data_IF_869481495515
#
_entry.id   IF_869481495515
#
_cell.length_a   1.000
_cell.length_b   1.000
_cell.length_c   1.000
_cell.angle_alpha   90.00
_cell.angle_beta   90.00
_cell.angle_gamma   90.00
#
_symmetry.space_group_name_H-M   'P 1'
#
loop_
_entity.id
_entity.type
_entity.pdbx_description
1 polymer ?
#
# COMPACT_ATOMS: atom_id res chain seq x y z
N UNK A 1 -4.43 -12.00 4.29
CA UNK A 1 -4.59 -13.45 3.35
C UNK A 1 -4.71 -14.95 4.51
N UNK A 2 -5.99 -15.07 4.83
CA UNK A 2 -5.94 -16.17 5.94
C UNK A 2 -6.05 -17.56 4.79
N UNK A 3 -4.62 -18.64 5.18
CA UNK A 3 -4.88 -19.78 4.45
C UNK A 3 -5.09 -20.62 5.37
N UNK A 4 -6.13 -21.50 4.46
CA UNK A 4 -6.77 -22.90 5.35
C UNK A 4 -6.48 -23.70 4.32
N UNK A 5 -6.04 -24.91 5.24
CA UNK A 5 -5.45 -26.11 4.20
C UNK A 5 -6.30 -27.29 4.83
N UNK A 6 -7.10 -27.68 3.97
CA UNK A 6 -7.66 -29.02 4.65
C UNK A 6 -6.66 -30.66 3.79
N UNK A 7 -6.50 -31.03 4.78
CA UNK A 7 -6.27 -32.35 4.42
C UNK A 7 -6.88 -33.25 4.71
N UNK A 8 -7.44 -34.25 3.56
CA UNK A 8 -8.68 -35.34 3.95
C UNK A 8 -8.67 -36.19 2.47
N UNK A 9 -8.81 -37.32 2.40
CA UNK A 9 -9.24 -38.49 1.28
C UNK A 9 -10.37 -37.99 1.02
N UNK A 10 -10.18 -37.89 -0.37
CA UNK A 10 -11.53 -37.75 -0.98
C UNK A 10 -12.03 -39.28 -0.53
N UNK A 11 -13.07 -39.50 0.35
CA UNK A 11 -14.27 -40.82 -0.74
C UNK A 11 -15.66 -39.91 -1.01
N UNK A 12 -16.18 -41.17 -2.09
CA UNK A 12 -17.01 -40.74 -2.79
C UNK A 12 -18.56 -40.61 -2.00
N UNK A 13 -18.36 -41.04 -0.90
CA UNK A 13 -19.41 -41.04 0.08
C UNK A 13 -19.29 -40.62 1.55
N UNK A 14 -19.75 -39.13 1.64
CA UNK A 14 -19.18 -38.36 3.39
C UNK A 14 -20.81 -39.28 3.83
N UNK A 15 -20.55 -39.44 5.05
CA UNK A 15 -21.26 -39.82 6.29
C UNK A 15 -22.33 -38.83 6.89
N UNK A 16 -23.16 -38.86 6.76
CA UNK A 16 -24.32 -37.77 7.59
C UNK A 16 -23.63 -36.69 7.96
N UNK A 17 -22.53 -37.20 8.95
CA UNK A 17 -21.59 -36.42 10.34
C UNK A 17 -20.89 -35.52 9.40
N UNK A 18 -20.65 -36.24 8.68
CA UNK A 18 -18.98 -35.87 7.46
C UNK A 18 -19.52 -34.49 6.93
N UNK A 19 -20.91 -34.85 6.07
CA UNK A 19 -21.64 -33.57 5.49
C UNK A 19 -22.19 -32.42 6.54
N UNK A 20 -22.66 -32.76 7.55
CA UNK A 20 -23.00 -31.50 8.73
C UNK A 20 -21.59 -31.32 9.47
N UNK A 21 -20.85 -31.77 9.46
CA UNK A 21 -19.55 -31.31 9.70
C UNK A 21 -19.16 -29.98 8.42
N UNK A 22 -18.91 -30.46 7.46
CA UNK A 22 -18.76 -30.02 6.27
C UNK A 22 -19.08 -28.30 6.28
N UNK A 23 -21.08 -28.55 6.39
CA UNK A 23 -21.47 -27.39 6.41
C UNK A 23 -21.62 -26.59 7.49
N UNK A 24 -21.00 -27.25 8.91
CA UNK A 24 -20.91 -26.31 10.06
C UNK A 24 -19.48 -25.22 9.22
N UNK A 25 -18.42 -26.00 8.83
CA UNK A 25 -17.26 -25.58 8.24
C UNK A 25 -17.64 -24.45 7.50
N UNK A 26 -18.42 -24.82 6.70
CA UNK A 26 -18.34 -23.78 5.18
C UNK A 26 -19.12 -22.51 5.86
N UNK A 27 -20.00 -22.34 6.76
CA UNK A 27 -21.05 -21.28 7.32
C UNK A 27 -19.81 -20.64 8.32
N UNK A 28 -19.16 -21.25 9.06
CA UNK A 28 -17.94 -20.83 9.78
C UNK A 28 -17.14 -20.03 8.73
N UNK A 29 -17.03 -20.78 7.97
CA UNK A 29 -15.95 -19.35 6.18
C UNK A 29 -16.35 -18.46 6.13
N UNK A 30 -17.97 -18.73 5.75
CA UNK A 30 -18.55 -17.63 5.36
C UNK A 30 -18.53 -16.49 6.44
N UNK A 31 -18.50 -16.79 7.53
CA UNK A 31 -18.61 -15.87 8.71
C UNK A 31 -17.29 -14.86 8.95
N UNK A 32 -16.19 -15.89 8.85
CA UNK A 32 -15.19 -15.18 8.95
C UNK A 32 -14.92 -14.22 7.57
N UNK A 33 -15.11 -14.97 6.64
CA UNK A 33 -14.70 -13.94 5.43
C UNK A 33 -15.44 -12.60 5.29
N UNK A 34 -17.06 -12.69 5.91
CA UNK A 34 -18.15 -11.64 6.27
C UNK A 34 -17.74 -10.70 7.14
N UNK A 35 -16.33 -11.35 8.27
CA UNK A 35 -16.33 -10.48 9.60
C UNK A 35 -14.77 -9.83 9.29
N UNK A 36 -14.14 -10.27 8.23
CA UNK A 36 -13.25 -9.53 7.68
C UNK A 36 -13.50 -8.82 6.42
N UNK A 37 -14.88 -8.73 6.21
CA UNK A 37 -15.65 -7.96 4.53
C UNK A 37 -14.65 -8.36 3.66
N UNK A 38 -14.03 -9.98 3.39
CA UNK A 38 -13.48 -10.51 2.12
C UNK A 38 -14.32 -10.21 1.01
N UNK A 39 -13.93 -9.56 -0.45
CA UNK A 39 -14.68 -9.51 -1.22
C UNK A 39 -14.33 -10.84 -2.37
N UNK A 40 -13.22 -11.39 -2.06
CA UNK A 40 -13.43 -13.47 -2.85
C UNK A 40 -12.84 -13.99 -2.01
N UNK A 41 -13.15 -15.28 -1.75
CA UNK A 41 -12.57 -16.87 -1.84
C UNK A 41 -12.43 -17.76 -2.53
N UNK A 42 -10.87 -18.25 -2.35
CA UNK A 42 -10.22 -18.97 -3.74
C UNK A 42 -10.31 -20.36 -2.74
N UNK A 43 -10.24 -21.46 -3.16
CA UNK A 43 -10.32 -22.61 -3.35
C UNK A 43 -9.17 -22.71 -4.46
N UNK A 44 -8.29 -23.61 -3.87
CA UNK A 44 -7.09 -24.28 -5.16
C UNK A 44 -6.84 -26.11 -4.66
N UNK A 45 -7.01 -26.66 -5.91
CA UNK A 45 -7.53 -27.83 -5.99
C UNK A 45 -6.53 -28.72 -6.95
N UNK A 46 -5.95 -29.48 -6.76
CA UNK A 46 -4.88 -30.36 -7.87
C UNK A 46 -5.53 -29.92 -9.32
N UNK A 47 -6.59 -30.11 -9.28
CA UNK A 47 -7.22 -29.74 -11.07
C UNK A 47 -7.45 -28.18 -11.11
N UNK A 48 -7.79 -27.17 -10.57
CA UNK A 48 -8.19 -25.89 -10.84
C UNK A 48 -8.00 -25.26 -9.64
N UNK A 49 -8.42 -23.57 -10.14
CA UNK A 49 -8.75 -22.49 -9.40
C UNK A 49 -10.29 -22.85 -9.17
N UNK A 50 -11.18 -22.36 -7.94
CA UNK A 50 -12.27 -22.43 -7.83
C UNK A 50 -12.40 -21.04 -6.84
N UNK A 51 -13.38 -19.98 -7.29
CA UNK A 51 -14.16 -18.45 -6.33
C UNK A 51 -15.48 -19.14 -5.88
N UNK A 52 -15.22 -18.66 -4.97
CA UNK A 52 -17.27 -18.62 -4.28
C UNK A 52 -17.53 -17.29 -4.85
N UNK A 53 -18.70 -17.54 -5.67
CA UNK A 53 -19.56 -16.45 -6.32
C UNK A 53 -20.50 -15.88 -4.99
N UNK A 54 -21.38 -14.57 -5.15
CA UNK A 54 -21.81 -13.66 -4.45
C UNK A 54 -23.24 -14.36 -4.16
N UNK A 55 -23.27 -15.50 -4.83
CA UNK A 55 -25.04 -16.47 -4.48
C UNK A 55 -24.35 -17.59 -3.85
N UNK A 56 -23.09 -17.73 -3.27
CA UNK A 56 -22.42 -19.25 -2.71
C UNK A 56 -22.26 -20.00 -3.36
N UNK A 57 -22.28 -20.36 -5.28
CA UNK A 57 -21.85 -21.32 -5.56
C UNK A 57 -20.71 -20.95 -5.90
N UNK A 58 -20.10 -22.78 -6.33
CA UNK A 58 -18.88 -22.44 -6.35
C UNK A 58 -18.45 -22.30 -8.05
N UNK A 59 -17.26 -21.23 -8.26
CA UNK A 59 -17.41 -21.65 -10.12
C UNK A 59 -15.72 -21.59 -10.53
N UNK A 60 -15.58 -22.56 -11.29
CA UNK A 60 -14.32 -23.04 -12.34
C UNK A 60 -13.21 -21.57 -12.50
N UNK A 61 -12.27 -20.81 -11.52
CA UNK A 61 -11.87 -19.33 -12.41
C UNK A 61 -10.91 -20.02 -13.54
N UNK A 62 -9.83 -21.35 -13.55
CA UNK A 62 -9.29 -21.98 -14.57
C UNK A 62 -8.57 -23.20 -14.16
N UNK A 63 -8.29 -23.89 -14.93
CA UNK A 63 -7.94 -24.70 -14.60
C UNK A 63 -6.92 -25.60 -15.23
N UNK A 64 -5.95 -26.55 -15.37
CA UNK A 64 -4.71 -26.78 -15.92
C UNK A 64 -4.57 -26.61 -17.64
N UNK A 65 -5.88 -26.81 -18.27
CA UNK A 65 -6.05 -26.77 -19.50
C UNK A 65 -6.61 -25.80 -20.09
N UNK A 66 -6.28 -24.58 -19.02
CA UNK A 66 -7.14 -23.09 -19.35
C UNK A 66 -8.36 -22.95 -19.63
N UNK A 67 -9.25 -23.89 -18.89
CA UNK A 67 -10.82 -24.01 -19.06
C UNK A 67 -11.01 -23.09 -17.66
N UNK A 68 -11.96 -22.38 -18.21
CA UNK A 68 -13.31 -21.51 -16.93
C UNK A 68 -14.35 -21.42 -17.27
N UNK A 69 -15.04 -21.39 -16.32
CA UNK A 69 -16.37 -21.15 -16.02
C UNK A 69 -17.16 -19.60 -16.17
N UNK A 70 -16.00 -18.45 -15.82
CA UNK A 70 -16.05 -17.59 -15.49
C UNK A 70 -16.53 -16.64 -16.84
N UNK A 71 -17.69 -16.41 -16.73
CA UNK A 71 -18.12 -15.63 -18.13
C UNK A 71 -17.57 -13.90 -17.81
N UNK A 72 -17.72 -13.85 -16.48
CA UNK A 72 -18.05 -12.36 -15.95
C UNK A 72 -17.60 -12.96 -14.80
N UNK A 73 -16.33 -11.86 -14.39
CA UNK A 73 -16.45 -11.78 -12.38
C UNK A 73 -17.22 -10.88 -11.88
N UNK A 74 -17.96 -11.38 -10.61
CA UNK A 74 -18.95 -10.57 -9.64
C UNK A 74 -18.23 -10.99 -8.71
N UNK A 75 -17.64 -9.77 -8.06
CA UNK A 75 -17.00 -9.90 -6.63
C UNK A 75 -18.17 -10.42 -5.70
N UNK A 76 -17.33 -11.29 -5.04
CA UNK A 76 -17.81 -11.78 -3.64
C UNK A 76 -18.87 -11.15 -2.77
N UNK A 77 -19.44 -10.43 -2.37
CA UNK A 77 -20.36 -10.05 -1.44
C UNK A 77 -20.84 -10.66 -0.19
N UNK A 78 -19.57 -10.74 0.83
CA UNK A 78 -20.02 -11.10 1.89
C UNK A 78 -21.63 -11.59 2.63
N UNK A 79 -22.44 -12.28 2.64
CA UNK A 79 -23.54 -12.48 3.29
C UNK A 79 -23.76 -10.95 4.59
N UNK A 80 -24.83 -10.26 4.22
CA UNK A 80 -24.16 -9.16 5.40
C UNK A 80 -23.47 -7.80 5.21
N UNK A 81 -22.98 -8.38 3.89
CA UNK A 81 -23.04 -6.68 3.33
C UNK A 81 -24.16 -6.33 2.28
N UNK A 82 -24.20 -5.59 3.04
CA UNK A 82 -25.83 -4.75 2.64
C UNK A 82 -24.92 -3.48 2.16
N UNK A 83 -24.79 -3.32 0.61
CA UNK A 83 -24.36 -2.16 0.29
C UNK A 83 -25.27 -0.57 1.28
N UNK A 84 -25.73 -1.06 2.10
CA UNK A 84 -26.31 -0.43 3.23
C UNK A 84 -25.84 1.45 3.25
N UNK A 85 -24.32 1.37 3.47
CA UNK A 85 -23.58 2.07 3.28
C UNK A 85 -23.64 2.67 1.75
N UNK A 86 -24.74 3.46 1.07
CA UNK A 86 -24.66 4.36 0.32
C UNK A 86 -23.39 4.37 0.08
N UNK A 87 -22.56 4.02 -1.41
CA UNK A 87 -21.22 4.28 -1.62
C UNK A 87 -21.61 6.05 -1.64
N UNK A 88 -20.85 6.45 -0.82
CA UNK A 88 -21.07 7.79 -0.25
C UNK A 88 -21.08 8.53 -2.08
N UNK A 89 -21.28 9.82 -2.06
CA UNK A 89 -21.36 10.32 -3.62
C UNK A 89 -19.82 10.99 -3.31
N UNK A 90 -19.24 11.32 -2.05
CA UNK A 90 -17.64 11.88 -1.84
C UNK A 90 -17.00 10.99 -2.86
N UNK A 91 -16.99 9.18 -2.45
CA UNK A 91 -16.41 8.40 -2.89
C UNK A 91 -16.32 8.24 -4.42
N UNK A 92 -17.43 8.29 -4.77
CA UNK A 92 -17.78 8.58 -6.40
C UNK A 92 -17.08 9.76 -7.37
N UNK A 93 -17.27 10.85 -6.52
CA UNK A 93 -16.40 12.38 -6.97
C UNK A 93 -15.04 12.09 -7.01
N UNK A 94 -14.53 11.48 -6.06
CA UNK A 94 -12.91 11.10 -5.65
C UNK A 94 -12.79 10.64 -6.88
N UNK A 95 -13.38 9.34 -6.98
CA UNK A 95 -12.45 8.34 -8.10
C UNK A 95 -12.80 8.90 -9.13
N UNK A 96 -14.09 9.43 -10.03
CA UNK A 96 -14.35 9.94 -10.79
C UNK A 96 -13.57 11.09 -11.32
N UNK A 97 -13.08 12.27 -10.87
CA UNK A 97 -11.46 13.21 -10.85
C UNK A 97 -10.74 12.73 -11.16
N UNK A 98 -10.61 11.71 -10.41
CA UNK A 98 -9.01 10.93 -10.68
C UNK A 98 -9.42 10.23 -12.22
N UNK A 99 -10.52 9.20 -12.06
CA UNK A 99 -10.46 8.83 -13.73
C UNK A 99 -10.31 9.74 -14.64
N UNK A 100 -10.68 11.29 -14.94
CA UNK A 100 -10.87 12.02 -16.19
C UNK A 100 -9.52 12.07 -15.92
N UNK A 101 -8.15 12.72 -15.21
CA UNK A 101 -6.94 12.66 -15.17
C UNK A 101 -6.56 11.43 -15.80
N UNK A 102 -6.69 10.20 -15.50
CA UNK A 102 -6.22 8.99 -15.98
C UNK A 102 -6.44 8.55 -17.47
N UNK A 103 -7.68 9.11 -17.99
CA UNK A 103 -8.28 8.99 -18.94
C UNK A 103 -7.98 10.22 -20.50
N UNK A 104 -7.50 11.15 -19.49
CA UNK A 104 -6.71 12.15 -20.06
C UNK A 104 -5.42 11.94 -20.60
N UNK A 105 -4.61 11.22 -19.47
CA UNK A 105 -3.15 10.34 -20.09
C UNK A 105 -3.25 9.04 -20.64
N UNK A 106 -4.04 9.07 -20.95
CA UNK A 106 -4.44 6.98 -21.55
C UNK A 106 -4.02 6.28 -20.43
N UNK A 107 -4.30 6.20 -19.32
CA UNK A 107 -4.04 5.25 -18.03
C UNK A 107 -5.40 4.74 -17.96
N UNK A 108 -5.37 3.32 -17.97
CA UNK A 108 -6.16 2.96 -17.57
C UNK A 108 -6.67 1.71 -16.29
N UNK A 109 -7.73 2.53 -15.43
CA UNK A 109 -8.15 1.63 -14.20
C UNK A 109 -9.54 1.61 -14.69
N UNK A 110 -9.76 -0.30 -13.49
CA UNK A 110 -10.80 -0.59 -13.66
C UNK A 110 -11.94 -0.04 -13.20
N UNK A 111 -13.47 -0.01 -14.03
CA UNK A 111 -14.73 0.74 -12.53
C UNK A 111 -14.77 0.04 -12.05
N UNK A 112 -14.32 -1.23 -11.86
CA UNK A 112 -14.56 -2.14 -10.07
C UNK A 112 -13.63 -2.11 -9.53
N UNK A 113 -12.52 -1.04 -9.74
CA UNK A 113 -11.74 -0.82 -8.91
C UNK A 113 -12.27 -0.31 -7.42
N UNK A 114 -11.66 -0.97 -5.98
CA UNK A 114 -12.07 -1.21 -4.94
C UNK A 114 -11.83 0.81 -4.43
N UNK A 115 -13.03 1.73 -4.05
CA UNK A 115 -13.10 2.99 -3.60
C UNK A 115 -12.50 3.05 -2.22
N UNK A 116 -11.94 3.69 -1.97
CA UNK A 116 -11.63 4.26 -0.63
C UNK A 116 -12.16 4.78 0.75
N UNK A 117 -12.46 4.43 1.83
CA UNK A 117 -13.18 4.89 3.16
C UNK A 117 -13.58 6.47 2.59
N UNK A 118 -14.86 7.02 3.06
CA UNK A 118 -14.86 8.56 3.63
C UNK A 118 -14.26 9.21 4.29
N UNK A 119 -14.27 10.53 4.39
CA UNK A 119 -13.56 11.44 4.82
C UNK A 119 -13.86 11.07 6.75
N UNK A 120 -15.16 10.58 6.57
CA UNK A 120 -16.06 10.60 8.31
C UNK A 120 -15.18 9.27 8.90
N UNK A 121 -14.79 7.98 7.91
CA UNK A 121 -14.21 6.55 8.17
C UNK A 121 -12.88 6.99 8.22
N UNK A 122 -12.04 8.07 7.97
CA UNK A 122 -10.86 7.93 7.76
C UNK A 122 -10.22 8.00 8.52
N UNK A 123 -8.77 7.42 9.62
CA UNK A 123 -8.30 7.57 10.41
C UNK A 123 -6.76 7.94 10.15
N UNK A 124 -7.02 9.31 9.79
CA UNK A 124 -5.55 9.83 9.51
C UNK A 124 -4.79 9.89 11.05
N UNK A 125 -3.28 9.88 10.23
CA UNK A 125 -2.17 9.92 11.39
C UNK A 125 -2.07 11.17 11.86
N UNK A 126 -1.61 11.53 12.94
CA UNK A 126 -1.33 13.03 13.48
C UNK A 126 -0.31 13.80 13.21
N UNK A 127 -0.46 15.03 12.57
CA UNK A 127 0.78 15.75 12.30
C UNK A 127 2.39 15.28 13.13
N UNK A 128 1.72 14.92 14.26
CA UNK A 128 3.38 14.50 15.23
C UNK A 128 3.58 12.68 14.55
N UNK A 129 3.17 11.74 14.73
CA UNK A 129 3.08 10.68 13.92
C UNK A 129 3.75 10.91 12.48
N UNK A 130 3.20 11.54 11.51
CA UNK A 130 3.22 12.02 10.12
C UNK A 130 5.05 12.81 10.11
N UNK A 131 5.19 13.75 11.05
CA UNK A 131 6.85 14.47 11.08
C UNK A 131 7.63 13.58 11.93
N UNK A 132 7.30 12.59 12.89
CA UNK A 132 8.31 11.51 13.19
C UNK A 132 8.82 10.29 12.43
N UNK A 133 7.36 9.82 11.52
CA UNK A 133 8.07 8.84 10.13
C UNK A 133 8.61 9.59 9.23
N UNK A 134 8.48 11.42 8.62
CA UNK A 134 9.23 11.65 7.85
C UNK A 134 10.92 12.18 8.55
N UNK A 135 11.44 12.17 9.64
CA UNK A 135 12.30 12.28 10.66
C UNK A 135 13.02 11.02 10.13
N UNK A 136 12.45 9.97 10.66
CA UNK A 136 13.22 8.52 10.39
C UNK A 136 13.71 7.82 9.48
N UNK A 137 12.72 8.64 8.13
CA UNK A 137 12.82 8.34 6.65
C UNK A 137 13.96 8.86 6.02
N UNK A 138 13.73 10.70 6.22
CA UNK A 138 15.08 11.20 6.17
C UNK A 138 16.35 10.58 7.12
N UNK A 139 16.50 10.46 8.08
CA UNK A 139 17.70 9.28 8.67
C UNK A 139 18.14 8.39 7.81
N UNK A 140 17.11 7.70 8.01
CA UNK A 140 17.72 6.45 6.41
C UNK A 140 17.84 6.22 5.63
N UNK A 141 17.42 7.47 4.95
CA UNK A 141 17.85 7.95 3.41
C UNK A 141 19.38 8.83 3.30
N UNK A 142 19.22 9.26 4.44
CA UNK A 142 20.41 9.79 3.96
C UNK A 142 21.87 9.21 4.95
N UNK A 143 21.31 8.35 5.80
CA UNK A 143 22.58 6.95 5.82
C UNK A 143 22.95 6.40 4.81
N UNK A 144 21.94 5.47 4.18
CA UNK A 144 21.91 4.66 2.86
C UNK A 144 23.02 5.48 1.81
N UNK A 145 22.30 6.97 1.66
CA UNK A 145 23.60 7.34 0.75
C UNK A 145 24.69 8.11 1.48
N UNK A 146 24.90 8.32 2.49
CA UNK A 146 26.25 8.47 3.09
C UNK A 146 26.92 7.09 3.02
N UNK A 147 26.52 6.03 3.01
CA UNK A 147 27.53 4.75 1.92
C UNK A 147 27.84 4.67 0.64
N UNK A 148 26.46 5.03 0.06
CA UNK A 148 26.50 4.84 -1.33
C UNK A 148 27.32 5.86 -2.13
N UNK A 149 27.04 7.12 -2.20
CA UNK A 149 27.51 8.39 -2.64
C UNK A 149 29.08 8.68 -1.84
N UNK A 150 28.87 8.70 -0.64
CA UNK A 150 30.38 9.39 -0.12
C UNK A 150 31.12 7.87 0.45
N UNK A 151 30.73 6.95 0.50
CA UNK A 151 31.11 5.53 0.68
C UNK A 151 32.35 5.20 2.13
N UNK A 152 31.40 5.75 2.77
CA UNK A 152 31.34 5.71 4.59
C UNK A 152 31.25 4.64 4.79
N UNK A 153 31.66 3.63 5.61
CA UNK A 153 31.52 2.70 6.70
C UNK A 153 30.23 2.89 6.96
N UNK A 154 29.80 1.81 7.29
CA UNK A 154 28.51 1.95 8.35
C UNK A 154 28.41 2.73 9.78
N UNK A 155 29.84 2.52 10.46
CA UNK A 155 30.18 3.33 11.88
C UNK A 155 29.88 4.79 11.24
N UNK A 156 30.73 5.12 10.30
CA UNK A 156 30.89 6.56 10.02
C UNK A 156 29.43 7.22 9.44
N UNK A 157 28.67 6.10 9.18
CA UNK A 157 27.62 7.15 8.99
C UNK A 157 26.28 6.92 9.44
N UNK A 158 26.61 5.96 10.75
CA UNK A 158 26.29 6.30 12.12
C UNK A 158 26.11 7.48 12.36
N UNK A 159 27.31 7.43 12.84
CA UNK A 159 27.83 9.18 13.40
C UNK A 159 27.89 10.07 12.40
N UNK A 160 27.47 9.99 11.55
CA UNK A 160 26.96 11.42 10.76
C UNK A 160 25.69 11.48 10.92
N UNK A 161 24.97 10.79 11.44
CA UNK A 161 23.40 11.10 11.27
C UNK A 161 22.92 10.79 12.78
N UNK A 162 23.69 10.56 13.72
CA UNK A 162 23.59 10.26 15.14
C UNK A 162 23.27 12.09 16.23
N UNK A 163 23.97 13.23 15.42
CA UNK A 163 23.44 14.96 15.92
C UNK A 163 21.96 14.83 15.38
N UNK A 164 21.57 14.28 14.33
CA UNK A 164 20.18 14.40 14.03
C UNK A 164 19.31 13.65 14.83
N UNK A 165 19.68 12.27 15.16
CA UNK A 165 18.88 11.45 15.97
C UNK A 165 18.64 12.20 17.39
N UNK A 166 19.66 12.55 17.72
CA UNK A 166 19.42 13.67 18.96
C UNK A 166 18.95 14.70 19.06
N UNK A 167 18.97 15.49 18.11
CA UNK A 167 18.49 16.82 18.35
C UNK A 167 16.65 16.20 17.95
N UNK A 168 16.36 15.46 16.93
CA UNK A 168 15.10 15.16 16.92
C UNK A 168 14.33 14.22 18.09
N UNK A 169 15.12 13.67 18.67
CA UNK A 169 14.70 12.56 19.66
C UNK A 169 14.52 11.24 19.39
N UNK A 170 14.83 11.01 18.00
CA UNK A 170 14.39 10.36 16.92
C UNK A 170 14.93 8.57 17.15
N UNK A 171 15.01 8.24 18.76
CA UNK A 171 15.39 6.62 18.88
C UNK A 171 13.88 5.86 18.51
N UNK A 172 13.08 6.11 18.80
CA UNK A 172 12.07 5.01 19.11
C UNK A 172 11.00 5.74 17.82
N UNK A 173 11.43 6.32 16.87
CA UNK A 173 10.72 6.52 15.61
C UNK A 173 11.01 5.79 14.20
N UNK A 174 12.21 5.08 14.27
CA UNK A 174 12.42 3.85 13.65
C UNK A 174 11.79 2.92 13.59
N UNK A 175 11.33 1.60 12.41
CA UNK A 175 10.91 0.52 12.48
C UNK A 175 11.94 -0.34 13.06
N UNK A 176 11.27 -1.48 13.21
CA UNK A 176 12.10 -2.58 13.61
C UNK A 176 13.53 -2.49 12.36
N UNK A 177 12.70 -2.63 11.52
CA UNK A 177 13.51 -3.11 10.12
C UNK A 177 14.93 -1.93 9.60
N UNK A 178 14.48 -0.98 10.44
CA UNK A 178 15.23 0.51 10.10
C UNK A 178 16.14 0.63 11.41
N UNK A 179 15.55 0.20 12.06
CA UNK A 179 16.62 -0.28 13.51
C UNK A 179 17.73 -1.20 13.36
N UNK A 180 17.30 -2.19 12.82
CA UNK A 180 18.57 -3.42 12.50
C UNK A 180 18.87 -3.46 11.32
N UNK A 181 18.54 -2.12 10.29
CA UNK A 181 19.32 -1.88 9.00
C UNK A 181 20.68 -0.89 9.48
N UNK A 182 20.13 -0.13 10.64
CA UNK A 182 21.61 1.44 10.82
C UNK A 182 22.41 0.25 11.90
N UNK A 183 21.77 -0.77 12.42
CA UNK A 183 23.09 -1.13 13.20
C UNK A 183 23.48 -2.61 12.52
N UNK A 184 23.55 -3.21 11.58
CA UNK A 184 23.81 -4.17 10.91
C UNK A 184 25.68 -3.41 10.29
N UNK A 185 26.00 -4.69 10.79
CA UNK A 185 27.83 -3.58 10.66
C UNK A 185 28.10 -4.02 8.88
N UNK A 186 27.55 -5.01 8.27
CA UNK A 186 28.02 -5.09 6.80
C UNK A 186 26.29 -4.64 5.95
N UNK A 187 25.30 -3.86 6.04
CA UNK A 187 24.54 -3.70 5.26
C UNK A 187 24.58 -4.51 3.51
N UNK A 188 23.64 -5.21 3.33
CA UNK A 188 23.69 -5.61 1.10
C UNK A 188 23.98 -4.27 0.80
N UNK A 189 24.09 -4.17 -0.61
CA UNK A 189 24.24 -2.89 -1.57
C UNK A 189 22.47 -2.63 -1.91
N UNK A 190 22.19 -3.79 -1.96
CA UNK A 190 20.41 -4.01 -2.26
C UNK A 190 19.66 -3.84 -1.25
N UNK A 191 19.92 -3.57 -0.19
CA UNK A 191 19.28 -2.84 1.21
C UNK A 191 19.71 -1.31 1.24
N UNK A 192 20.86 -1.03 0.98
CA UNK A 192 21.10 0.26 0.89
C UNK A 192 20.90 1.29 0.22
N UNK A 193 20.74 0.39 -1.57
CA UNK A 193 19.68 1.12 -2.61
C UNK A 193 18.46 0.98 -2.23
N UNK A 194 17.50 0.00 -1.52
CA UNK A 194 15.89 -0.35 -1.37
C UNK A 194 15.82 1.27 -0.41
N UNK A 195 16.55 1.40 0.77
CA UNK A 195 16.30 2.55 1.64
C UNK A 195 17.05 3.85 1.39
N UNK A 196 17.55 3.72 0.09
CA UNK A 196 18.13 4.63 -0.22
C UNK A 196 16.86 5.79 -1.25
N UNK A 197 15.51 4.77 -1.49
CA UNK A 197 14.55 5.29 -1.93
C UNK A 197 13.77 5.89 -1.11
N UNK A 198 14.11 5.83 0.32
CA UNK A 198 12.95 5.93 1.06
C UNK A 198 12.76 7.94 0.83
N UNK A 199 13.16 8.72 0.08
CA UNK A 199 13.23 10.03 -0.17
C UNK A 199 11.84 10.27 -1.17
N UNK A 200 11.37 9.36 -1.71
CA UNK A 200 10.02 9.59 -2.16
C UNK A 200 8.60 9.16 -1.00
N UNK A 201 9.39 8.01 -0.08
CA UNK A 201 8.38 8.18 1.27
C UNK A 201 8.37 9.76 1.95
N UNK A 202 9.41 10.39 1.98
CA UNK A 202 9.80 11.34 2.65
C UNK A 202 9.07 12.47 2.09
N UNK A 203 8.91 12.48 0.82
CA UNK A 203 8.51 13.93 -0.29
C UNK A 203 6.97 13.89 0.13
N UNK A 204 6.05 12.60 0.33
CA UNK A 204 4.55 12.73 0.83
C UNK A 204 4.68 12.89 1.83
N UNK A 205 5.49 12.60 2.76
CA UNK A 205 5.14 13.01 4.24
C UNK A 205 5.47 14.63 4.72
N UNK A 206 6.48 15.20 3.22
CA UNK A 206 6.33 16.31 3.68
C UNK A 206 5.45 17.31 3.16
N UNK A 207 5.05 16.53 2.03
CA UNK A 207 3.44 17.02 1.53
C UNK A 207 2.26 16.90 2.34
N UNK A 208 2.28 15.56 3.13
CA UNK A 208 1.16 15.34 4.01
C UNK A 208 1.40 16.40 5.08
N UNK A 209 2.14 17.18 5.98
CA UNK A 209 2.43 17.94 6.54
C UNK A 209 2.47 19.58 6.23
N UNK A 210 2.15 19.65 5.17
CA UNK A 210 2.03 20.67 4.10
C UNK A 210 3.03 21.72 4.28
N UNK A 211 4.14 21.10 3.82
CA UNK A 211 5.49 21.50 4.06
C UNK A 211 5.70 21.84 2.79
N UNK A 212 5.20 21.21 2.05
CA UNK A 212 5.50 21.53 0.11
C UNK A 212 3.89 21.93 -0.13
N UNK A 213 4.21 22.80 -1.12
CA UNK A 213 3.10 23.36 -1.36
C UNK A 213 2.23 22.79 -2.40
N UNK A 214 0.90 22.91 -3.10
CA UNK A 214 0.44 22.24 -4.24
C UNK A 214 0.29 21.06 -4.15
N UNK A 215 -0.73 20.63 -4.94
CA UNK A 215 -1.08 18.78 -4.72
C UNK A 215 -0.11 17.93 -5.02
N UNK A 216 0.00 16.72 -4.69
CA UNK A 216 1.01 15.47 -4.58
C UNK A 216 0.94 15.68 -6.46
N UNK A 217 2.23 15.72 -6.69
CA UNK A 217 2.86 15.71 -8.25
C UNK A 217 2.65 14.14 -9.10
N UNK A 218 2.46 13.80 -10.43
CA UNK A 218 2.55 13.14 -10.99
C UNK A 218 3.77 11.97 -10.84
N UNK A 219 3.54 10.78 -10.66
CA UNK A 219 4.98 9.84 -10.13
C UNK A 219 5.60 9.58 -11.90
N UNK A 220 6.13 10.61 -12.89
CA UNK A 220 6.85 10.56 -14.03
C UNK A 220 8.16 10.37 -13.86
N UNK A 221 8.26 11.27 -12.58
CA UNK A 221 10.09 11.63 -12.37
C UNK A 221 9.86 11.34 -10.77
N UNK A 222 11.22 11.34 -10.19
CA UNK A 222 11.67 11.24 -9.09
C UNK A 222 11.52 12.40 -8.04
N UNK A 223 11.11 12.99 -7.00
CA UNK A 223 11.20 14.01 -6.40
C UNK A 223 12.43 14.08 -6.36
N UNK A 224 12.28 15.60 -6.06
CA UNK A 224 13.52 16.49 -5.84
C UNK A 224 14.86 15.98 -5.01
N UNK A 225 15.27 14.84 -4.16
CA UNK A 225 16.06 14.44 -3.26
C UNK A 225 16.42 15.41 -2.60
N UNK A 226 17.43 16.33 -3.40
CA UNK A 226 18.13 17.46 -2.66
C UNK A 226 17.55 18.19 -2.17
N UNK A 227 16.27 18.55 -2.26
CA UNK A 227 15.35 19.78 -2.03
C UNK A 227 14.61 19.18 -0.57
N UNK A 228 13.49 17.50 -0.72
CA UNK A 228 12.92 16.71 0.37
C UNK A 228 14.32 16.40 1.48
N UNK A 229 15.64 16.32 1.45
CA UNK A 229 16.39 15.88 2.15
C UNK A 229 16.85 17.33 2.99
N UNK A 230 16.92 18.52 2.38
CA UNK A 230 16.95 20.03 3.10
C UNK A 230 15.73 20.55 3.80
N UNK A 231 14.41 20.40 3.26
CA UNK A 231 13.55 20.53 3.98
C UNK A 231 13.28 20.31 5.26
N UNK A 232 13.62 19.34 5.49
CA UNK A 232 13.58 18.52 7.47
C UNK A 232 15.22 19.05 7.88
N UNK A 233 15.89 19.42 7.37
CA UNK A 233 17.77 19.51 7.81
C UNK A 233 17.71 20.62 8.23
N UNK A 234 16.40 21.70 8.23
CA UNK A 234 16.19 23.30 8.11
C UNK A 234 16.03 23.33 9.99
N UNK A 235 14.70 22.31 10.24
CA UNK A 235 14.95 22.49 11.36
C UNK A 235 15.52 21.98 12.24
N UNK A 236 15.31 22.09 13.50
CA UNK A 236 16.41 21.56 14.86
C UNK A 236 15.55 20.36 15.83
N UNK A 237 14.74 20.63 15.91
CA UNK A 237 13.53 19.53 16.42
C UNK A 237 11.90 19.54 16.10
N UNK A 238 11.76 18.42 16.50
CA UNK A 238 10.68 18.04 16.44
C UNK A 238 9.35 18.91 16.35
N UNK A 239 9.25 19.77 17.82
CA UNK A 239 8.87 21.22 18.04
C UNK A 239 8.26 22.13 16.58
N UNK A 240 9.95 22.31 16.06
CA UNK A 240 9.76 23.54 14.74
C UNK A 240 8.97 22.79 13.51
N UNK A 241 9.30 21.74 12.94
CA UNK A 241 8.40 20.94 12.38
C UNK A 241 7.10 21.52 12.62
N UNK A 242 6.20 21.19 13.81
CA UNK A 242 5.31 21.18 13.91
C UNK A 242 4.63 22.41 13.76
N UNK A 243 5.23 23.58 14.58
CA UNK A 243 4.95 24.25 14.17
C UNK A 243 4.50 25.14 12.61
N UNK A 244 5.77 24.52 11.77
CA UNK A 244 5.85 25.21 10.67
C UNK A 244 4.80 24.19 9.82
N UNK A 245 3.94 23.09 10.29
CA UNK A 245 3.29 22.58 9.42
C UNK A 245 2.43 23.54 9.40
N UNK A 246 1.54 22.50 8.33
CA UNK A 246 -0.15 23.18 8.09
C UNK A 246 -0.39 21.69 7.20
N UNK A 247 -0.89 20.89 8.06
CA UNK A 247 -0.80 19.54 7.79
C UNK A 247 -2.44 19.27 6.93
N UNK A 248 -2.16 18.65 6.05
CA UNK A 248 -3.23 18.46 4.88
C UNK A 248 -4.42 18.07 5.17
N UNK A 249 -5.64 18.43 4.64
CA UNK A 249 -7.10 17.69 5.33
C UNK A 249 -6.97 16.00 5.05
N UNK A 250 -7.82 15.71 5.56
CA UNK A 250 -8.59 14.31 5.43
C UNK A 250 -8.98 14.03 3.77
N UNK A 251 -9.31 15.33 2.98
CA UNK A 251 -10.03 15.01 1.76
C UNK A 251 -8.83 14.90 1.09
N UNK A 252 -7.68 15.77 1.56
CA UNK A 252 -6.68 16.17 0.61
C UNK A 252 -5.89 15.05 0.38
N UNK A 253 -5.99 14.31 1.15
CA UNK A 253 -5.22 12.85 1.73
C UNK A 253 -5.86 11.30 0.99
N UNK A 254 -7.16 11.61 1.01
CA UNK A 254 -7.84 10.46 0.25
C UNK A 254 -7.99 10.60 -1.04
N UNK A 255 -7.65 12.05 -1.67
CA UNK A 255 -7.54 12.38 -3.34
C UNK A 255 -6.48 11.79 -3.37
N UNK A 256 -5.08 12.05 -3.00
CA UNK A 256 -4.08 11.44 -3.41
C UNK A 256 -3.90 10.57 -3.04
N UNK A 257 -4.28 9.37 -1.73
CA UNK A 257 -4.46 7.48 -2.06
C UNK A 257 -4.90 7.27 -2.89
N UNK A 258 -6.36 7.77 -3.04
CA UNK A 258 -6.95 7.25 -4.34
C UNK A 258 -6.55 7.12 -5.48
N UNK A 259 -6.18 8.46 -6.38
CA UNK A 259 -4.77 8.44 -6.75
C UNK A 259 -3.57 7.40 -7.44
N UNK A 260 -2.83 7.63 -6.42
CA UNK A 260 -1.39 6.88 -6.29
C UNK A 260 -1.78 5.12 -6.02
N UNK A 261 -3.01 4.96 -5.39
CA UNK A 261 -3.70 3.55 -5.38
C UNK A 261 -4.16 2.75 -6.90
N UNK A 262 -4.77 3.76 -7.52
CA UNK A 262 -5.32 3.84 -8.80
C UNK A 262 -4.26 3.29 -9.71
N UNK A 263 -3.28 4.11 -9.81
CA UNK A 263 -1.90 4.41 -10.49
C UNK A 263 -1.03 2.99 -10.32
N UNK A 264 -0.65 2.79 -9.00
CA UNK A 264 -0.12 1.47 -8.43
C UNK A 264 -0.76 0.19 -9.28
N UNK A 265 -2.23 -0.18 -9.28
CA UNK A 265 -2.71 -0.82 -9.50
C UNK A 265 -2.16 -0.88 -11.51
N UNK A 266 -2.49 -0.12 -12.09
CA UNK A 266 -1.76 0.13 -13.62
C UNK A 266 -0.69 -0.10 -14.08
N UNK A 267 0.52 0.55 -13.11
CA UNK A 267 1.52 0.15 -13.40
C UNK A 267 1.99 -1.48 -12.99
N UNK A 268 0.81 -2.26 -11.98
CA UNK A 268 1.33 -3.47 -12.10
C UNK A 268 0.50 -4.62 -12.73
N UNK A 269 -0.71 -4.32 -13.46
CA UNK A 269 -1.20 -4.79 -14.58
C UNK A 269 0.02 -4.86 -15.86
N UNK A 270 0.43 -3.19 -16.33
CA UNK A 270 1.13 -3.57 -17.41
C UNK A 270 2.41 -4.19 -17.22
N UNK A 271 2.70 -4.63 -16.33
CA UNK A 271 4.43 -5.41 -15.49
C UNK A 271 4.31 -6.27 -15.55
N UNK A 272 2.61 -6.97 -15.52
CA UNK A 272 1.97 -8.02 -15.50
C UNK A 272 2.37 -8.54 -17.05
N UNK A 273 2.21 -7.74 -17.94
CA UNK A 273 1.76 -8.19 -19.34
C UNK A 273 3.25 -7.60 -19.87
N UNK A 274 4.18 -7.32 -19.30
CA UNK A 274 6.15 -7.15 -20.01
C UNK A 274 5.62 -5.81 -20.62
N UNK A 275 4.72 -5.09 -20.18
CA UNK A 275 4.34 -3.46 -21.06
C UNK A 275 5.38 -2.59 -20.09
N UNK A 276 5.86 -1.65 -20.65
CA UNK A 276 5.94 -0.31 -19.88
C UNK A 276 5.63 0.35 -19.19
N UNK A 277 5.15 1.31 -17.95
CA UNK A 277 4.51 1.83 -17.57
C UNK A 277 3.71 3.12 -18.05
N UNK A 278 2.17 3.25 -17.98
CA UNK A 278 1.46 4.05 -18.67
C UNK A 278 2.00 5.30 -18.23
N UNK A 279 1.58 6.25 -19.41
CA UNK A 279 1.50 7.54 -18.86
C UNK A 279 3.25 8.20 -18.55
N UNK A 280 4.56 7.69 -19.01
CA UNK A 280 5.54 7.52 -18.65
C UNK A 280 5.80 7.72 -16.90
N UNK A 281 4.94 6.89 -16.05
CA UNK A 281 5.45 7.00 -15.33
C UNK A 281 6.45 5.86 -14.46
N UNK A 282 6.95 6.41 -13.73
CA UNK A 282 8.11 5.33 -13.21
C UNK A 282 7.27 4.80 -11.76
N UNK A 283 7.34 3.29 -12.31
CA UNK A 283 6.45 2.31 -10.80
C UNK A 283 7.33 2.04 -9.84
N UNK A 284 8.46 2.73 -10.00
CA UNK A 284 9.80 2.97 -8.52
C UNK A 284 8.36 3.68 -7.15
N UNK A 285 8.61 4.86 -8.47
CA UNK A 285 7.85 6.27 -7.56
C UNK A 285 6.24 5.85 -6.90
N UNK A 286 5.77 5.32 -8.09
CA UNK A 286 4.00 4.91 -7.55
C UNK A 286 3.94 4.13 -6.61
N UNK A 287 5.17 3.16 -6.23
CA UNK A 287 4.95 2.43 -5.33
C UNK A 287 5.81 2.89 -3.96
N UNK A 288 6.29 3.28 -3.97
CA UNK A 288 6.89 4.14 -2.56
C UNK A 288 6.10 4.98 -1.97
N UNK A 289 5.42 6.11 -3.35
CA UNK A 289 4.30 6.52 -3.00
C UNK A 289 3.23 6.03 -2.17
N UNK A 290 2.97 4.95 -2.62
CA UNK A 290 1.71 4.18 -2.02
C UNK A 290 2.06 3.38 -1.11
N UNK A 291 3.37 3.44 -0.37
CA UNK A 291 3.44 2.98 0.76
C UNK A 291 3.68 4.28 1.83
N UNK A 292 3.30 5.36 1.45
CA UNK A 292 3.84 6.55 2.00
C UNK A 292 2.38 6.97 2.62
N UNK A 293 1.50 6.79 1.23
CA UNK A 293 0.39 7.17 1.59
C UNK A 293 -0.78 5.77 2.42
#
# INVERSE_FOLDING_TARGET
SVDYVFEGEESEFLTEAEEAAKRNMEQTLFRVLSDLRAVMAFRGEKRGFYCLDASGMEKLILDGNGNSEMERFLPYKAVGYVPGNEIETEQLNRREKNRREFEARGVYVPVFYPLLETEAEADCRTPYEIAARAVALMLVAVFSEAMLAKKMSQKEALEFIQKRINEFGADDFFSLKEWNYLHNEDPKESEKISYSWQYENLYVMEWALGLIDGPLDFPDHFCAVAEAAQLLTAFHSMREILEAAKPRSAKELLDACDMIFCLDWACTDTRMRDLPAPAGMDGGVVFERHKAL
#
